data_IF_625241540427
#
_entry.id   IF_625241540427
#
_cell.length_a   1.000
_cell.length_b   1.000
_cell.length_c   1.000
_cell.angle_alpha   90.00
_cell.angle_beta   90.00
_cell.angle_gamma   90.00
#
_symmetry.space_group_name_H-M   'P 1'
#
loop_
_entity.id
_entity.type
_entity.pdbx_description
1 polymer ?
#
# COMPACT_ATOMS: atom_id res chain seq x y z
N UNK A 1 4.41 -15.67 10.76
CA UNK A 1 4.64 -14.72 9.38
C UNK A 1 3.98 -15.53 8.45
N UNK A 2 2.50 -15.13 7.68
CA UNK A 2 2.14 -15.83 6.66
C UNK A 2 1.83 -14.64 5.38
N UNK A 3 2.86 -14.47 4.47
CA UNK A 3 2.59 -13.44 3.35
C UNK A 3 1.35 -14.52 2.15
N UNK A 4 0.38 -13.35 2.32
CA UNK A 4 -0.72 -13.37 1.49
C UNK A 4 -0.67 -12.74 -0.14
N UNK A 5 0.63 -11.70 -0.06
CA UNK A 5 0.70 -11.33 -1.11
C UNK A 5 1.02 -11.19 -2.81
N UNK A 6 0.44 -10.67 -3.80
CA UNK A 6 0.24 -11.17 -4.93
C UNK A 6 0.98 -10.21 -5.64
N UNK A 7 1.29 -10.50 -6.75
CA UNK A 7 2.49 -9.47 -7.61
C UNK A 7 1.45 -8.75 -8.50
N UNK A 8 0.84 -7.64 -8.72
CA UNK A 8 -0.18 -6.90 -9.41
C UNK A 8 -1.37 -6.15 -8.56
N UNK A 9 -1.24 -6.95 -7.31
CA UNK A 9 -2.75 -6.60 -6.51
C UNK A 9 -3.09 -5.35 -6.42
N UNK A 10 -4.36 -4.75 -6.28
CA UNK A 10 -4.75 -3.52 -5.95
C UNK A 10 -5.50 -3.22 -4.61
N UNK A 11 -5.89 -2.29 -4.32
CA UNK A 11 -6.98 -2.08 -2.92
C UNK A 11 -8.66 -3.06 -3.60
N UNK A 12 -8.42 -3.42 -4.96
CA UNK A 12 -9.88 -3.66 -4.81
C UNK A 12 -10.14 -5.57 -4.79
N UNK A 13 -8.29 -6.01 -4.79
CA UNK A 13 -8.41 -7.03 -4.93
C UNK A 13 -8.16 -7.11 -3.42
N UNK A 14 -7.87 -6.63 -2.81
CA UNK A 14 -7.42 -7.16 -1.08
C UNK A 14 -8.87 -7.54 -0.37
N UNK A 15 -9.98 -6.63 -0.69
CA UNK A 15 -11.19 -7.05 -0.27
C UNK A 15 -11.94 -8.42 -0.45
N UNK A 16 -11.90 -9.36 -1.87
CA UNK A 16 -11.83 -10.76 -1.26
C UNK A 16 -10.83 -11.80 -0.39
N UNK A 17 -9.86 -10.93 -0.71
CA UNK A 17 -8.53 -11.60 -0.15
C UNK A 17 -8.82 -11.80 1.38
N UNK A 18 -9.05 -10.89 2.18
CA UNK A 18 -9.06 -10.87 3.54
C UNK A 18 -10.52 -11.69 3.88
N UNK A 19 -11.30 -11.66 2.73
CA UNK A 19 -12.52 -13.01 3.27
C UNK A 19 -12.33 -14.16 3.31
N UNK A 20 -10.83 -14.29 2.43
CA UNK A 20 -10.80 -15.63 2.15
C UNK A 20 -9.73 -16.18 2.77
N UNK A 21 -8.70 -15.53 4.35
CA UNK A 21 -7.67 -15.69 5.05
C UNK A 21 -8.62 -15.77 5.98
N UNK A 22 -7.94 -16.96 7.10
CA UNK A 22 -8.24 -16.52 8.13
C UNK A 22 -7.64 -16.08 9.26
N UNK A 23 -8.30 -14.92 10.21
CA UNK A 23 -7.31 -14.10 10.99
C UNK A 23 -7.64 -14.31 12.38
N UNK A 24 -6.85 -14.50 13.41
CA UNK A 24 -6.91 -15.00 14.46
C UNK A 24 -6.75 -13.96 15.60
N UNK A 25 -7.72 -13.72 16.91
CA UNK A 25 -7.19 -12.67 17.84
C UNK A 25 -6.07 -13.02 18.17
N UNK A 26 -5.26 -12.07 18.49
CA UNK A 26 -4.24 -11.76 18.64
C UNK A 26 -3.23 -11.63 17.25
N UNK A 27 -3.52 -11.59 16.27
CA UNK A 27 -3.01 -11.34 14.71
C UNK A 27 -2.72 -10.17 14.65
N UNK A 28 -1.59 -9.81 13.96
CA UNK A 28 -1.49 -8.23 12.80
C UNK A 28 -1.27 -8.32 11.90
N UNK A 29 -2.19 -7.54 11.25
CA UNK A 29 -2.55 -7.63 9.33
C UNK A 29 -1.76 -6.68 9.30
N UNK A 30 -0.43 -6.80 8.43
CA UNK A 30 0.54 -6.09 7.85
C UNK A 30 -0.24 -5.44 6.33
N UNK A 31 -0.38 -4.24 5.66
CA UNK A 31 -1.20 -4.51 4.54
C UNK A 31 -0.42 -2.98 3.62
N UNK A 32 -0.05 -3.32 2.36
CA UNK A 32 0.26 -2.75 1.75
C UNK A 32 -0.39 -2.67 0.19
N UNK A 33 -0.87 -1.74 -0.10
CA UNK A 33 -1.43 -1.75 -1.13
C UNK A 33 -1.29 -0.32 -1.77
N UNK A 34 -1.61 0.53 -3.05
CA UNK A 34 -1.89 1.92 -3.49
C UNK A 34 -0.65 1.79 -4.65
N UNK A 35 0.42 0.97 -4.97
CA UNK A 35 1.39 1.35 -5.59
C UNK A 35 0.99 0.24 -7.13
N UNK A 36 0.48 -0.47 -7.13
CA UNK A 36 -0.28 -0.90 -8.31
C UNK A 36 -1.58 0.40 -8.50
N UNK A 37 -2.60 0.56 -8.11
CA UNK A 37 -3.98 1.34 -7.72
C UNK A 37 -3.05 2.64 -8.50
N UNK A 38 -1.77 2.81 -8.56
CA UNK A 38 -1.19 4.20 -9.16
C UNK A 38 -0.16 3.67 -10.36
N UNK A 39 -0.28 2.48 -10.62
CA UNK A 39 0.75 1.79 -11.69
C UNK A 39 0.37 1.85 -12.90
N UNK A 40 0.90 2.44 -13.95
CA UNK A 40 0.61 2.79 -15.38
C UNK A 40 -0.37 1.13 -15.98
N UNK A 41 0.06 -0.10 -15.37
CA UNK A 41 -0.59 -0.93 -15.78
C UNK A 41 -2.19 -1.15 -15.12
N UNK A 42 -2.67 -0.45 -14.04
CA UNK A 42 -4.13 -0.94 -13.23
C UNK A 42 -4.95 0.04 -13.57
N UNK A 43 -4.71 1.63 -13.22
CA UNK A 43 -4.61 2.98 -13.00
C UNK A 43 -6.30 2.76 -12.11
N UNK A 44 -6.27 2.22 -11.08
CA UNK A 44 -7.56 1.90 -10.67
C UNK A 44 -7.85 3.35 -9.96
N UNK A 45 -9.56 3.49 -10.50
CA UNK A 45 -10.35 4.68 -10.36
C UNK A 45 -10.29 4.91 -9.11
N UNK A 46 -10.41 6.33 -8.51
CA UNK A 46 -10.07 7.04 -7.35
C UNK A 46 -11.33 6.31 -6.45
N UNK A 47 -12.44 6.74 -7.02
CA UNK A 47 -13.72 6.24 -6.32
C UNK A 47 -13.77 5.17 -5.83
N UNK A 48 -13.46 4.01 -6.41
CA UNK A 48 -13.73 2.88 -6.39
C UNK A 48 -12.15 2.66 -5.39
N UNK A 49 -10.92 2.87 -5.38
CA UNK A 49 -10.00 2.78 -4.49
C UNK A 49 -10.40 3.40 -3.34
N UNK A 50 -11.49 4.29 -3.12
CA UNK A 50 -12.06 4.96 -1.56
C UNK A 50 -12.87 3.55 -1.24
N UNK A 51 -13.89 3.51 -2.20
CA UNK A 51 -14.56 2.29 -1.88
C UNK A 51 -14.21 1.25 -1.19
N UNK A 52 -12.96 0.41 -1.55
CA UNK A 52 -12.02 -0.82 -1.57
C UNK A 52 -11.81 -0.51 -0.07
N UNK A 53 -10.44 0.90 -0.03
CA UNK A 53 -10.42 0.89 1.20
C UNK A 53 -10.80 1.49 2.35
N UNK A 54 -11.95 1.53 2.00
CA UNK A 54 -13.26 1.78 3.11
C UNK A 54 -13.73 0.82 3.62
N UNK A 55 -14.20 -0.42 2.78
CA UNK A 55 -14.10 -1.60 3.43
C UNK A 55 -12.89 -2.58 3.84
N UNK A 56 -11.69 -2.48 3.32
CA UNK A 56 -10.90 -2.97 4.01
C UNK A 56 -10.85 -2.48 5.66
N UNK A 57 -10.49 -1.10 5.98
CA UNK A 57 -10.80 -0.77 6.93
C UNK A 57 -12.05 -1.42 7.72
N UNK A 58 -13.18 -1.50 7.27
CA UNK A 58 -14.16 -2.03 8.53
C UNK A 58 -13.75 -3.18 8.21
N UNK A 59 -13.32 -4.51 7.19
CA UNK A 59 -12.94 -5.74 7.80
C UNK A 59 -12.04 -6.07 8.97
N UNK A 60 -11.26 -5.17 8.78
CA UNK A 60 -10.30 -5.21 9.86
C UNK A 60 -10.13 -4.30 11.10
N UNK A 61 -11.14 -3.90 11.45
CA UNK A 61 -11.31 -2.98 12.41
C UNK A 61 -10.93 -3.56 14.01
N UNK A 62 -11.17 -5.05 14.23
CA UNK A 62 -11.24 -5.54 15.53
C UNK A 62 -9.84 -6.42 15.32
N UNK A 63 -9.11 -5.90 14.18
CA UNK A 63 -7.59 -6.31 14.48
C UNK A 63 -6.44 -5.31 14.56
N UNK A 64 -5.42 -5.83 15.17
CA UNK A 64 -4.49 -4.40 14.96
C UNK A 64 -4.16 -4.79 13.39
N UNK A 65 -4.14 -3.96 13.06
CA UNK A 65 -3.46 -3.26 11.24
C UNK A 65 -2.67 -2.01 11.20
N UNK A 66 -1.82 -2.61 10.72
CA UNK A 66 -0.43 -1.86 10.41
C UNK A 66 -0.70 -1.45 8.49
N UNK A 67 -0.73 -0.29 7.88
CA UNK A 67 -0.80 0.21 6.47
C UNK A 67 1.10 0.12 6.28
N UNK A 68 1.39 0.15 5.70
CA UNK A 68 2.09 0.70 4.80
C UNK A 68 1.72 1.35 3.39
N UNK A 69 1.98 2.51 3.73
CA UNK A 69 1.81 4.09 2.88
C UNK A 69 2.60 3.49 1.62
N UNK A 70 1.99 3.24 0.60
CA UNK A 70 3.31 3.00 -0.77
C UNK A 70 4.22 4.52 -0.89
N UNK A 71 4.82 4.25 -1.48
CA UNK A 71 6.55 5.05 -1.70
C UNK A 71 5.92 5.74 -2.75
N UNK A 72 5.72 6.75 -2.83
CA UNK A 72 6.35 7.51 -4.55
C UNK A 72 6.34 7.16 -5.61
N UNK A 73 5.89 6.98 -6.59
CA UNK A 73 5.85 6.32 -7.81
C UNK A 73 7.31 7.63 -8.48
N UNK A 74 8.35 6.73 -9.10
CA UNK A 74 9.39 7.60 -9.60
C UNK A 74 8.60 7.77 -10.97
N UNK A 75 7.95 8.62 -11.88
CA UNK A 75 6.87 8.95 -12.59
C UNK A 75 8.37 8.62 -14.19
N UNK A 76 9.56 9.66 -14.27
CA UNK A 76 10.98 9.50 -15.32
C UNK A 76 11.00 7.81 -15.41
N UNK A 77 11.26 7.19 -14.52
CA UNK A 77 11.57 5.63 -14.12
C UNK A 77 10.74 4.85 -15.22
N UNK A 78 9.24 5.51 -15.19
CA UNK A 78 8.10 4.03 -15.59
C UNK A 78 8.05 4.32 -17.15
N UNK A 79 9.56 3.71 -18.15
CA UNK A 79 9.34 3.91 -19.61
C UNK A 79 8.70 3.44 -20.40
N UNK A 80 8.55 2.20 -19.89
CA UNK A 80 7.31 1.09 -20.32
C UNK A 80 5.86 1.55 -20.53
N UNK A 81 5.75 2.34 -19.89
CA UNK A 81 4.75 3.34 -19.56
C UNK A 81 4.17 4.46 -21.21
N UNK A 82 3.43 4.02 -21.74
CA UNK A 82 2.74 5.36 -22.54
C UNK A 82 2.96 6.95 -21.62
N UNK A 83 3.44 7.90 -21.59
CA UNK A 83 2.81 9.20 -21.11
C UNK A 83 1.88 9.67 -20.31
N UNK A 84 0.85 9.22 -21.40
CA UNK A 84 -0.89 9.17 -21.15
C UNK A 84 -1.58 7.96 -19.70
N UNK A 85 -0.37 7.42 -19.69
CA UNK A 85 -0.75 6.26 -18.40
C UNK A 85 -0.14 6.51 -17.51
N UNK A 86 1.26 6.98 -17.68
CA UNK A 86 1.56 8.00 -15.87
C UNK A 86 0.41 8.33 -15.34
N UNK A 87 0.56 8.47 -13.78
CA UNK A 87 -0.48 8.80 -13.06
C UNK A 87 0.96 10.35 -12.91
N UNK A 88 0.31 11.38 -12.68
CA UNK A 88 1.33 12.23 -12.07
C UNK A 88 1.68 12.77 -10.85
N UNK A 89 2.53 13.30 -10.41
CA UNK A 89 3.09 13.64 -8.77
C UNK A 89 1.46 13.90 -7.84
N UNK A 90 0.56 15.27 -8.81
CA UNK A 90 -0.48 15.44 -8.39
C UNK A 90 -1.60 14.12 -7.93
N UNK A 91 -2.02 13.31 -8.94
CA UNK A 91 -2.49 12.31 -9.11
C UNK A 91 -2.39 11.35 -7.95
N UNK A 92 -0.79 10.95 -7.53
CA UNK A 92 -0.39 10.26 -6.76
C UNK A 92 -0.48 11.04 -5.28
N UNK A 93 -0.69 12.22 -5.25
CA UNK A 93 -0.93 12.80 -3.79
C UNK A 93 -2.15 12.35 -3.31
N UNK A 94 -3.18 12.69 -4.56
CA UNK A 94 -4.66 12.44 -4.26
C UNK A 94 -5.06 10.84 -4.01
N UNK A 95 -4.47 10.15 -3.76
CA UNK A 95 -4.81 8.48 -3.85
C UNK A 95 -3.63 8.70 -2.04
N UNK A 96 -2.79 9.01 -1.93
CA UNK A 96 -2.10 9.35 -0.78
C UNK A 96 -3.03 9.85 0.32
N UNK A 97 -3.44 11.13 -0.33
CA UNK A 97 -4.27 11.78 0.79
C UNK A 97 -5.35 11.13 1.57
N UNK A 98 -5.94 10.70 0.26
CA UNK A 98 -7.81 9.78 0.57
C UNK A 98 -7.03 8.47 1.11
N UNK A 99 -6.13 7.73 1.58
CA UNK A 99 -6.19 6.47 1.89
C UNK A 99 -5.67 7.05 3.35
N UNK A 100 -4.71 8.36 3.85
CA UNK A 100 -4.31 8.25 4.70
C UNK A 100 -5.63 9.13 5.88
N UNK A 101 -6.36 10.23 5.16
CA UNK A 101 -7.62 10.79 5.57
C UNK A 101 -8.57 9.41 6.34
N UNK A 102 -8.87 7.89 5.34
CA UNK A 102 -9.32 7.45 6.00
C UNK A 102 -8.67 6.40 6.89
N UNK A 103 -7.21 6.00 6.40
CA UNK A 103 -6.76 5.49 7.90
C UNK A 103 -6.56 6.50 9.38
N UNK A 104 -6.87 7.79 9.23
CA UNK A 104 -6.89 8.24 10.78
C UNK A 104 -8.34 8.35 11.13
N UNK A 105 -9.38 8.11 10.32
CA UNK A 105 -10.89 7.76 10.93
C UNK A 105 -10.98 6.18 11.18
N UNK A 106 -9.47 5.78 10.93
CA UNK A 106 -9.67 4.06 11.86
C UNK A 106 -8.43 3.84 13.30
N UNK A 107 -8.33 2.86 13.61
CA UNK A 107 -7.60 2.34 14.54
C UNK A 107 -6.24 1.91 14.40
N UNK A 108 -5.99 1.73 12.63
CA UNK A 108 -5.03 1.34 11.99
C UNK A 108 -3.62 2.13 12.09
N UNK A 109 -2.52 1.48 12.52
CA UNK A 109 -1.22 2.29 11.94
C UNK A 109 -0.75 2.54 10.93
N UNK A 110 0.28 3.24 10.97
CA UNK A 110 0.93 3.91 9.48
C UNK A 110 2.58 3.29 9.56
N UNK A 111 2.92 2.60 8.72
CA UNK A 111 4.50 3.28 8.12
C UNK A 111 4.53 3.86 6.72
N UNK A 112 5.58 4.63 6.64
CA UNK A 112 6.00 5.45 5.74
C UNK A 112 7.17 5.13 5.38
N UNK A 113 7.71 4.91 3.95
CA UNK A 113 9.57 5.24 4.17
C UNK A 113 9.88 5.77 3.48
N UNK A 114 11.00 6.37 4.06
CA UNK A 114 11.69 7.93 3.59
C UNK A 114 11.56 7.95 1.81
N UNK A 115 11.39 8.53 0.48
CA UNK A 115 11.05 8.46 -0.32
C UNK A 115 12.35 8.45 -1.19
N UNK A 116 13.40 8.96 -1.04
CA UNK A 116 14.80 8.79 -1.75
C UNK A 116 15.68 7.51 -1.65
N UNK A 117 15.93 7.12 -3.06
CA UNK A 117 16.84 6.29 -3.57
C UNK A 117 16.14 4.43 -2.98
N UNK A 118 14.88 4.50 -2.53
CA UNK A 118 14.18 2.86 -2.85
C UNK A 118 13.78 2.43 -3.38
N UNK A 119 13.96 2.77 -4.67
CA UNK A 119 13.31 2.53 -5.91
C UNK A 119 14.75 1.74 -6.57
N UNK A 120 14.00 0.34 -7.57
CA UNK A 120 14.54 -0.09 -8.44
C UNK A 120 14.89 0.51 -9.51
N UNK A 121 15.54 0.12 -10.91
CA UNK A 121 15.51 0.91 -12.30
C UNK A 121 13.73 0.99 -12.81
N UNK A 122 13.02 0.32 -12.41
CA UNK A 122 11.82 0.90 -13.11
C UNK A 122 10.99 1.66 -12.02
N UNK A 123 10.99 2.55 -10.90
CA UNK A 123 10.95 3.54 -9.90
C UNK A 123 9.08 3.04 -9.48
N UNK A 124 9.57 1.72 -9.30
CA UNK A 124 7.98 0.87 -8.27
C UNK A 124 8.38 -0.05 -7.88
N UNK A 125 9.44 -1.10 -7.80
CA UNK A 125 9.70 -2.05 -6.36
C UNK A 125 10.64 -1.13 -6.06
N UNK A 126 10.69 -1.81 -4.80
CA UNK A 126 12.14 -1.61 -3.94
C UNK A 126 13.24 -2.24 -4.40
N UNK A 127 14.49 -1.35 -4.22
CA UNK A 127 15.73 -1.95 -4.14
C UNK A 127 16.14 -2.69 -2.57
N UNK A 128 17.37 -3.32 -2.30
CA UNK A 128 17.73 -4.35 -1.65
C UNK A 128 17.68 -2.97 -0.20
N UNK A 129 18.17 -1.62 -0.23
CA UNK A 129 18.12 -0.56 0.37
C UNK A 129 16.55 -0.25 1.12
N UNK A 130 15.63 -0.11 0.16
CA UNK A 130 13.99 0.36 0.22
C UNK A 130 13.61 -0.95 1.61
N UNK A 131 13.63 -2.34 1.02
CA UNK A 131 13.70 -3.53 2.01
C UNK A 131 14.00 -3.53 3.38
N UNK A 132 15.68 -3.68 3.26
CA UNK A 132 15.96 -3.02 4.75
C UNK A 132 15.16 -2.41 5.75
N UNK A 133 14.93 -0.64 4.68
CA UNK A 133 14.18 0.13 5.69
C UNK A 133 13.02 -0.40 5.93
N UNK A 134 11.91 -1.04 5.31
CA UNK A 134 10.83 -1.42 5.26
C UNK A 134 10.67 -2.52 6.50
N UNK A 135 11.63 -3.37 6.68
CA UNK A 135 12.08 -4.48 7.57
C UNK A 135 11.89 -3.83 8.66
N UNK A 136 12.81 -2.51 9.20
CA UNK A 136 13.41 -1.93 10.59
C UNK A 136 12.09 -0.97 10.77
N UNK A 137 11.81 -0.55 9.85
CA UNK A 137 10.27 -0.50 10.11
C UNK A 137 9.10 -0.70 10.85
N UNK A 138 8.76 -1.90 10.38
CA UNK A 138 8.04 -3.42 10.31
C UNK A 138 8.48 -3.83 11.90
N UNK A 139 9.66 -3.91 11.86
CA UNK A 139 10.14 -4.89 13.11
C UNK A 139 9.79 -3.91 14.19
N UNK A 140 10.37 -2.71 14.42
CA UNK A 140 10.04 -1.68 15.23
C UNK A 140 8.29 -1.12 15.65
N UNK A 141 7.80 -1.29 14.85
CA UNK A 141 5.96 -1.05 14.85
C UNK A 141 5.44 -2.22 15.29
N UNK A 142 6.09 -3.74 14.81
CA UNK A 142 5.87 -4.62 15.84
C UNK A 142 6.19 -5.27 17.16
N UNK A 143 7.07 -4.47 17.70
CA UNK A 143 7.50 -4.63 19.27
C UNK A 143 6.57 -3.72 20.03
N UNK A 144 6.23 -2.76 19.08
CA UNK A 144 5.15 -1.67 19.86
C UNK A 144 4.05 -2.62 20.48
N UNK A 145 3.87 -2.70 21.77
CA UNK A 145 2.45 -3.58 22.27
C UNK A 145 1.09 -2.49 22.28
#
# INVERSE_FOLDING_TARGET
MVNHAYGGATALDLVPQLRQISVHPGDVLVISITTNDLAHWKQVPLDRFREAVTEVLRLTSHHRTIFLLPPPLDPARQHAARPAQVRSPEDQLRYLTELIARIRDSSADTIALPADDIHDTDGVHLNDYGYDLLIAALARRLAKR
#
